data_IF_130786102223
#
_entry.id   IF_130786102223
#
_cell.length_a   1.000
_cell.length_b   1.000
_cell.length_c   1.000
_cell.angle_alpha   90.00
_cell.angle_beta   90.00
_cell.angle_gamma   90.00
#
_symmetry.space_group_name_H-M   'P 1'
#
loop_
_entity.id
_entity.type
_entity.pdbx_description
1 polymer ?
#
# COMPACT_ATOMS: atom_id res chain seq x y z
N UNK A 1 9.45 16.07 65.79
CA UNK A 1 7.72 16.14 65.71
C UNK A 1 7.12 15.08 65.99
N UNK A 2 6.94 14.81 67.22
CA UNK A 2 5.30 14.87 67.52
C UNK A 2 4.47 14.15 66.53
N UNK A 3 3.70 13.28 67.30
CA UNK A 3 3.40 13.06 68.03
C UNK A 3 2.79 11.15 68.05
N UNK A 4 3.01 10.42 69.18
CA UNK A 4 2.14 9.00 69.31
C UNK A 4 0.77 9.07 69.81
N UNK A 5 -0.23 8.65 69.48
CA UNK A 5 -0.83 8.09 70.38
C UNK A 5 -1.55 6.23 70.30
N UNK A 6 -1.10 5.82 71.60
CA UNK A 6 -1.41 4.77 71.59
C UNK A 6 -3.02 4.98 72.14
N UNK A 7 -3.75 3.71 71.61
CA UNK A 7 -4.91 3.09 72.51
C UNK A 7 -4.81 2.23 72.46
N UNK A 8 -5.06 1.40 73.90
CA UNK A 8 -5.66 -0.21 74.04
C UNK A 8 -6.77 -0.79 74.63
N UNK A 9 -6.96 -1.82 75.15
CA UNK A 9 -7.67 -2.31 75.54
C UNK A 9 -9.27 -2.94 74.87
N UNK A 10 -9.92 -3.94 75.00
CA UNK A 10 -9.55 -5.24 76.40
C UNK A 10 -9.95 -6.44 75.51
N UNK A 11 -8.96 -7.46 76.21
CA UNK A 11 -10.06 -8.72 76.22
C UNK A 11 -11.61 -9.20 76.70
N UNK A 12 -12.08 -10.04 76.50
CA UNK A 12 -12.77 -10.90 76.73
C UNK A 12 -12.96 -11.87 76.37
N UNK A 13 -13.20 -13.17 76.62
CA UNK A 13 -13.57 -14.47 76.19
C UNK A 13 -14.95 -15.07 76.10
N UNK A 14 -15.65 -15.24 75.37
CA UNK A 14 -16.63 -16.81 75.28
C UNK A 14 -16.69 -17.63 74.22
N UNK A 15 -16.22 -18.73 74.74
CA UNK A 15 -16.03 -20.29 73.59
C UNK A 15 -18.27 -20.52 73.19
N UNK A 16 -18.39 -20.19 71.85
CA UNK A 16 -19.83 -20.69 72.04
C UNK A 16 -19.88 -20.72 70.33
N UNK A 17 -19.95 -22.62 69.97
CA UNK A 17 -20.02 -22.80 68.70
C UNK A 17 -21.48 -22.35 68.44
N UNK A 18 -21.94 -22.12 67.82
CA UNK A 18 -23.32 -22.62 67.50
C UNK A 18 -23.07 -23.62 65.85
N UNK A 19 -24.53 -24.22 66.13
CA UNK A 19 -24.74 -25.41 64.57
C UNK A 19 -24.38 -24.74 62.83
N UNK A 20 -23.90 -25.94 62.59
CA UNK A 20 -23.89 -25.26 60.96
C UNK A 20 -25.00 -24.75 60.28
N UNK A 21 -25.10 -23.83 60.03
CA UNK A 21 -26.30 -23.71 59.60
C UNK A 21 -26.46 -24.79 58.06
N UNK A 22 -27.67 -25.09 57.53
CA UNK A 22 -27.69 -25.90 56.23
C UNK A 22 -27.50 -25.28 54.95
N UNK A 23 -26.32 -25.84 54.06
CA UNK A 23 -26.08 -25.09 52.91
C UNK A 23 -27.06 -25.04 52.04
N UNK A 24 -27.26 -24.18 51.81
CA UNK A 24 -28.40 -24.42 50.75
C UNK A 24 -27.83 -23.36 49.47
N UNK A 25 -27.59 -24.18 48.31
CA UNK A 25 -26.66 -23.66 47.21
C UNK A 25 -27.09 -22.74 46.52
N UNK A 26 -26.38 -22.08 46.85
CA UNK A 26 -26.23 -20.46 46.44
C UNK A 26 -25.53 -20.77 44.84
N UNK A 27 -26.76 -19.75 43.56
CA UNK A 27 -26.33 -20.28 42.69
C UNK A 27 -24.46 -19.32 42.30
N UNK A 28 -24.76 -20.41 41.39
CA UNK A 28 -22.99 -19.90 41.04
C UNK A 28 -22.70 -18.41 40.88
N UNK A 29 -21.80 -17.82 41.55
CA UNK A 29 -21.16 -16.37 40.82
C UNK A 29 -21.01 -16.78 39.27
N UNK A 30 -21.84 -16.07 38.92
CA UNK A 30 -21.70 -15.91 37.38
C UNK A 30 -20.97 -14.94 37.31
N UNK A 31 -19.69 -14.78 36.65
CA UNK A 31 -18.81 -13.95 36.76
C UNK A 31 -19.03 -12.93 35.55
N UNK A 32 -20.07 -11.99 35.48
CA UNK A 32 -20.34 -10.87 34.86
C UNK A 32 -18.73 -10.87 33.95
N UNK A 33 -18.76 -11.85 32.94
CA UNK A 33 -18.01 -11.07 32.02
C UNK A 33 -18.08 -9.76 30.98
N UNK A 34 -17.30 -8.94 31.54
CA UNK A 34 -17.65 -7.50 30.65
C UNK A 34 -16.95 -7.88 29.42
N UNK A 35 -18.03 -7.85 28.42
CA UNK A 35 -18.09 -8.05 27.37
C UNK A 35 -16.71 -6.78 26.88
N UNK A 36 -15.77 -6.33 27.01
CA UNK A 36 -15.19 -5.60 25.98
C UNK A 36 -15.35 -5.58 24.75
N UNK A 37 -16.30 -4.55 24.33
CA UNK A 37 -17.16 -4.52 22.77
C UNK A 37 -15.95 -4.58 21.68
N UNK A 38 -15.74 -5.47 21.55
CA UNK A 38 -15.05 -5.54 20.26
C UNK A 38 -15.18 -4.80 19.39
N UNK A 39 -14.62 -3.59 18.79
CA UNK A 39 -15.49 -2.81 17.96
C UNK A 39 -15.73 -3.21 16.39
N UNK A 40 -16.03 -2.63 16.02
CA UNK A 40 -16.74 -3.55 14.33
C UNK A 40 -15.71 -4.34 13.96
N UNK A 41 -16.58 -5.79 13.49
CA UNK A 41 -15.93 -6.69 13.26
C UNK A 41 -14.71 -6.08 11.88
N UNK A 42 -13.63 -6.61 11.90
CA UNK A 42 -12.39 -6.43 10.62
C UNK A 42 -12.88 -6.86 9.78
N UNK A 43 -12.94 -6.58 8.29
CA UNK A 43 -13.03 -7.13 7.17
C UNK A 43 -11.98 -7.97 7.34
N UNK A 44 -12.64 -9.24 6.30
CA UNK A 44 -12.28 -10.47 5.79
C UNK A 44 -10.91 -10.78 5.50
N UNK A 45 -9.50 -11.15 5.88
CA UNK A 45 -8.36 -10.80 5.48
C UNK A 45 -7.40 -11.86 5.85
N UNK A 46 -6.76 -11.83 5.74
CA UNK A 46 -5.12 -13.12 5.65
C UNK A 46 -3.87 -12.14 5.88
N UNK A 47 -3.48 -12.67 7.40
CA UNK A 47 -1.98 -12.12 7.85
C UNK A 47 -0.88 -12.85 7.56
N UNK A 48 0.23 -11.92 7.21
CA UNK A 48 1.34 -12.32 6.57
C UNK A 48 2.20 -12.21 7.24
N UNK A 49 4.01 -12.13 7.54
CA UNK A 49 5.16 -12.57 8.49
C UNK A 49 5.66 -10.87 7.33
N UNK A 50 5.66 -11.01 6.70
CA UNK A 50 6.03 -9.75 5.74
C UNK A 50 5.55 -9.77 3.90
N UNK A 51 6.07 -8.56 3.64
CA UNK A 51 5.27 -8.39 1.48
C UNK A 51 5.92 -9.07 1.30
N UNK A 52 7.15 -10.07 1.19
CA UNK A 52 7.63 -11.34 0.33
C UNK A 52 6.27 -12.49 0.39
N UNK A 53 6.36 -12.92 1.38
CA UNK A 53 5.37 -14.02 2.21
C UNK A 53 3.33 -13.69 1.65
N UNK A 54 3.00 -12.23 1.65
CA UNK A 54 2.15 -11.80 0.91
C UNK A 54 2.07 -12.03 -0.18
N UNK A 55 2.93 -11.70 -1.22
CA UNK A 55 3.14 -11.22 -2.05
C UNK A 55 2.80 -12.82 -3.10
N UNK A 56 4.03 -14.02 -2.62
CA UNK A 56 4.28 -15.22 -3.07
C UNK A 56 3.02 -15.85 -3.18
N UNK A 57 2.24 -15.67 -1.99
CA UNK A 57 0.77 -16.25 -1.91
C UNK A 57 -0.25 -15.68 -2.70
N UNK A 58 -0.65 -14.15 -2.32
CA UNK A 58 -2.02 -13.47 -3.58
C UNK A 58 -1.47 -13.61 -4.66
N UNK A 59 -0.55 -13.91 -5.52
CA UNK A 59 -0.07 -13.93 -6.96
C UNK A 59 -0.58 -14.84 -7.46
N UNK A 60 -1.07 -15.75 -8.43
CA UNK A 60 -1.69 -16.74 -9.17
C UNK A 60 -0.20 -17.36 -9.90
N UNK A 61 -0.45 -18.33 -10.32
CA UNK A 61 1.32 -19.00 -10.65
C UNK A 61 0.98 -18.45 -11.94
N UNK A 62 0.16 -18.31 -12.83
CA UNK A 62 -0.22 -17.78 -14.66
C UNK A 62 -0.35 -16.25 -14.57
N UNK A 63 -0.46 -15.32 -13.48
CA UNK A 63 0.03 -14.10 -13.58
C UNK A 63 0.72 -13.97 -14.83
N UNK A 64 0.86 -12.73 -15.93
CA UNK A 64 1.56 -12.06 -16.73
C UNK A 64 2.39 -10.88 -16.04
N UNK A 65 1.16 -9.92 -15.69
CA UNK A 65 1.44 -8.67 -15.68
C UNK A 65 0.75 -8.59 -13.72
N UNK A 66 1.83 -7.84 -13.31
CA UNK A 66 1.25 -6.99 -11.84
C UNK A 66 1.28 -5.84 -11.68
N UNK A 67 0.58 -5.07 -11.40
CA UNK A 67 0.03 -3.60 -11.34
C UNK A 67 0.57 -3.22 -9.57
N UNK A 68 1.62 -2.57 -9.42
CA UNK A 68 2.08 -2.73 -7.50
C UNK A 68 1.52 -1.13 -7.55
N UNK A 69 -0.01 -0.73 -7.06
CA UNK A 69 -0.60 0.90 -6.89
C UNK A 69 0.54 1.34 -5.41
N UNK A 70 0.30 2.65 -5.11
CA UNK A 70 0.85 2.55 -3.70
C UNK A 70 -0.23 4.33 -3.69
N UNK A 71 -0.26 4.73 -2.56
CA UNK A 71 -0.13 5.75 -2.46
C UNK A 71 0.75 6.55 -2.21
N UNK A 72 1.39 7.92 -2.91
CA UNK A 72 2.19 8.44 -2.87
C UNK A 72 2.72 9.01 -1.55
N UNK A 73 3.90 9.04 -0.99
CA UNK A 73 4.48 10.15 -0.35
C UNK A 73 4.45 11.28 -0.54
N UNK A 74 3.84 11.85 0.35
CA UNK A 74 3.85 13.71 0.00
C UNK A 74 4.29 14.68 1.14
N UNK A 75 4.83 16.11 1.03
CA UNK A 75 5.64 16.62 2.14
C UNK A 75 4.37 17.11 3.18
N UNK A 76 2.95 17.09 2.74
CA UNK A 76 1.75 17.76 3.24
C UNK A 76 0.86 16.58 3.79
N UNK A 77 1.67 14.83 4.49
CA UNK A 77 1.41 13.74 4.64
C UNK A 77 2.35 12.89 5.60
N UNK A 78 1.54 12.16 6.61
CA UNK A 78 2.95 11.66 7.27
C UNK A 78 4.43 11.24 6.81
N UNK A 79 5.70 11.61 7.81
CA UNK A 79 6.88 11.65 7.21
C UNK A 79 7.44 10.11 7.76
N UNK A 80 6.72 9.25 7.10
CA UNK A 80 6.74 7.81 7.02
C UNK A 80 7.70 7.02 6.29
N UNK A 81 8.33 5.77 6.50
CA UNK A 81 9.28 5.15 5.11
C UNK A 81 7.70 5.02 3.96
N UNK A 82 8.28 5.37 3.13
CA UNK A 82 6.89 5.18 2.10
C UNK A 82 6.94 3.28 1.66
N UNK A 83 5.58 2.99 0.80
CA UNK A 83 5.37 2.36 -0.04
C UNK A 83 6.67 1.88 -1.13
N UNK A 84 7.43 2.34 -1.54
CA UNK A 84 8.26 2.61 -2.48
C UNK A 84 9.52 1.92 -1.72
N UNK A 85 9.89 2.86 -0.64
CA UNK A 85 11.32 2.06 0.05
C UNK A 85 10.81 0.66 0.65
N UNK A 86 9.47 0.29 1.01
CA UNK A 86 9.62 -1.17 1.93
C UNK A 86 9.02 -2.19 0.37
N UNK A 87 8.64 -1.68 -0.66
CA UNK A 87 8.76 -2.40 -1.77
C UNK A 87 10.41 -2.40 -2.49
N UNK A 88 11.25 -1.60 -2.52
CA UNK A 88 12.50 -1.55 -3.06
C UNK A 88 13.49 -3.18 -1.87
N UNK A 89 13.32 -2.44 -0.52
CA UNK A 89 13.73 -3.72 0.16
C UNK A 89 13.09 -5.08 0.11
N UNK A 90 11.85 -5.21 -0.20
CA UNK A 90 11.17 -6.75 -0.78
C UNK A 90 11.56 -7.31 -2.14
N UNK A 91 11.85 -6.38 -3.00
CA UNK A 91 12.08 -6.88 -4.41
C UNK A 91 12.49 -8.16 -4.26
N UNK A 92 14.28 -8.43 -4.05
CA UNK A 92 15.15 -9.88 -4.12
C UNK A 92 14.10 -11.23 -3.83
N UNK A 93 13.16 -10.57 -3.04
CA UNK A 93 12.66 -11.73 -2.36
C UNK A 93 11.56 -12.44 -3.50
N UNK A 94 11.10 -11.50 -4.34
CA UNK A 94 10.14 -12.29 -5.45
C UNK A 94 10.83 -11.48 -6.81
N UNK A 95 11.94 -11.11 -7.24
CA UNK A 95 12.45 -10.57 -8.27
C UNK A 95 12.89 -11.49 -9.13
N UNK A 96 13.00 -13.02 -8.85
CA UNK A 96 13.14 -13.97 -9.82
C UNK A 96 12.19 -13.80 -10.71
N UNK A 97 10.94 -13.90 -10.30
CA UNK A 97 9.64 -13.87 -10.95
C UNK A 97 9.48 -12.61 -12.15
N UNK A 98 9.87 -11.41 -11.96
CA UNK A 98 9.87 -10.37 -12.46
C UNK A 98 10.73 -10.15 -13.73
N UNK A 99 10.09 -10.17 -15.04
CA UNK A 99 11.46 -9.87 -15.96
C UNK A 99 11.46 -8.06 -16.24
N UNK A 100 10.59 -7.32 -15.94
CA UNK A 100 10.87 -6.23 -16.02
C UNK A 100 9.63 -5.46 -15.17
N UNK A 101 10.21 -3.87 -15.19
CA UNK A 101 10.08 -3.24 -13.77
C UNK A 101 9.36 -1.68 -14.60
N UNK A 102 8.06 -1.66 -15.08
CA UNK A 102 7.73 -0.51 -15.40
C UNK A 102 7.87 0.46 -14.12
N UNK A 103 7.97 1.73 -13.81
CA UNK A 103 8.17 2.87 -13.18
C UNK A 103 7.05 3.56 -13.45
N UNK A 104 6.14 4.11 -12.63
CA UNK A 104 5.49 5.40 -13.10
C UNK A 104 6.32 6.60 -12.34
N UNK A 105 7.23 7.14 -13.86
CA UNK A 105 8.34 8.18 -13.42
C UNK A 105 8.65 8.39 -14.96
N UNK A 106 9.27 9.64 -15.25
CA UNK A 106 9.66 9.82 -16.78
C UNK A 106 11.31 10.42 -16.56
N UNK A 107 11.80 10.82 -17.13
CA UNK A 107 13.58 11.19 -17.81
C UNK A 107 12.82 12.19 -18.60
N UNK A 108 13.54 13.10 -18.48
CA UNK A 108 13.26 14.54 -19.64
C UNK A 108 14.48 14.25 -20.37
N UNK A 109 13.75 14.19 -21.47
CA UNK A 109 14.60 13.91 -23.10
C UNK A 109 14.81 15.26 -23.40
N UNK A 110 16.46 15.07 -23.18
CA UNK A 110 16.93 16.57 -23.22
C UNK A 110 16.76 17.12 -24.90
N UNK A 111 16.61 16.35 -25.36
CA UNK A 111 15.97 17.14 -26.77
C UNK A 111 15.11 17.81 -27.37
N UNK A 112 14.38 17.88 -26.39
CA UNK A 112 12.92 18.85 -25.73
C UNK A 112 13.44 19.60 -25.25
N UNK A 113 14.21 20.08 -25.37
CA UNK A 113 14.80 21.38 -24.59
C UNK A 113 14.03 22.22 -23.16
N UNK A 114 14.75 23.16 -23.22
CA UNK A 114 14.17 23.92 -21.26
C UNK A 114 12.96 23.66 -21.23
N UNK A 115 11.80 23.77 -21.96
CA UNK A 115 10.19 24.02 -21.88
C UNK A 115 10.00 22.67 -21.19
N UNK A 116 10.58 21.51 -21.68
CA UNK A 116 10.57 20.39 -20.96
C UNK A 116 11.05 20.23 -19.09
N UNK A 117 12.33 20.67 -19.49
CA UNK A 117 13.04 21.50 -17.80
C UNK A 117 11.70 21.60 -17.01
N UNK A 118 10.93 22.97 -17.47
CA UNK A 118 10.67 23.65 -16.88
C UNK A 118 8.85 23.08 -16.35
N UNK A 119 8.68 22.32 -17.26
CA UNK A 119 7.11 21.86 -17.26
C UNK A 119 7.31 20.49 -16.21
N UNK A 120 8.51 19.71 -16.11
CA UNK A 120 8.73 18.66 -15.14
C UNK A 120 9.03 19.12 -14.17
N UNK A 121 9.62 20.45 -13.91
CA UNK A 121 9.53 20.96 -12.51
C UNK A 121 8.21 21.50 -11.73
N UNK A 122 7.70 22.12 -12.56
CA UNK A 122 6.31 22.81 -12.49
C UNK A 122 5.13 21.46 -11.92
N UNK A 123 5.54 20.16 -12.55
CA UNK A 123 4.53 19.00 -12.25
C UNK A 123 5.51 18.26 -10.60
N UNK A 124 6.51 18.43 -10.71
CA UNK A 124 7.08 18.02 -9.16
C UNK A 124 6.72 18.91 -8.52
N UNK A 125 6.84 20.25 -8.58
CA UNK A 125 6.31 20.59 -7.29
C UNK A 125 4.69 20.88 -6.64
N UNK A 126 3.73 20.07 -7.89
CA UNK A 126 2.22 20.18 -7.87
C UNK A 126 2.23 18.60 -7.16
N UNK A 127 2.98 17.90 -7.36
CA UNK A 127 3.02 16.56 -6.69
C UNK A 127 3.20 16.53 -5.67
N UNK A 128 4.19 17.78 -5.12
CA UNK A 128 4.37 17.52 -3.61
C UNK A 128 5.24 16.11 -3.18
N UNK A 129 5.92 16.00 -4.11
CA UNK A 129 6.75 14.31 -3.69
C UNK A 129 7.52 14.58 -2.53
N UNK A 130 8.08 14.37 -1.06
CA UNK A 130 9.54 14.28 -0.72
C UNK A 130 10.57 14.29 -1.46
N UNK A 131 11.94 15.10 -1.88
CA UNK A 131 13.06 15.17 -2.38
C UNK A 131 13.49 13.46 -2.06
N UNK A 132 13.16 13.27 -0.66
CA UNK A 132 13.89 11.64 -0.30
C UNK A 132 13.39 10.65 -1.28
N UNK A 133 12.18 10.76 -1.46
CA UNK A 133 11.27 9.48 -3.00
C UNK A 133 12.11 10.06 -4.04
N UNK A 134 12.82 11.13 -4.16
CA UNK A 134 13.08 10.88 -5.62
C UNK A 134 14.55 9.94 -5.67
N UNK A 135 15.40 10.19 -4.53
CA UNK A 135 16.13 9.22 -4.52
C UNK A 135 16.22 7.64 -4.52
N UNK A 136 15.18 7.63 -3.44
CA UNK A 136 14.38 6.15 -3.99
C UNK A 136 13.79 5.78 -5.22
N UNK A 137 13.51 6.16 -6.43
CA UNK A 137 13.15 5.54 -7.49
C UNK A 137 14.34 5.37 -8.17
N UNK A 138 16.01 6.42 -7.51
CA UNK A 138 16.94 5.72 -8.39
C UNK A 138 17.59 4.06 -7.50
N UNK A 139 17.24 4.09 -6.56
CA UNK A 139 17.33 2.99 -5.52
C UNK A 139 16.83 1.79 -6.12
N UNK A 140 14.99 1.88 -6.40
CA UNK A 140 14.61 1.14 -7.28
C UNK A 140 14.90 0.68 -8.44
N UNK A 141 15.14 1.33 -9.57
CA UNK A 141 16.15 0.98 -10.25
C UNK A 141 17.30 0.43 -10.34
N UNK A 142 17.89 0.59 -9.22
CA UNK A 142 18.89 0.10 -8.78
C UNK A 142 19.16 -1.45 -8.29
N UNK A 143 18.21 -1.41 -7.57
CA UNK A 143 17.50 -2.77 -6.80
C UNK A 143 17.34 -3.83 -8.17
N UNK A 144 16.42 -3.19 -9.44
CA UNK A 144 15.58 -3.84 -10.31
C UNK A 144 17.02 -4.26 -10.87
N UNK A 145 18.15 -3.61 -11.21
CA UNK A 145 18.90 -4.25 -12.06
C UNK A 145 20.03 -5.30 -11.47
N UNK A 146 20.40 -4.53 -10.17
CA UNK A 146 21.36 -6.29 -9.36
C UNK A 146 20.32 -7.39 -9.34
N UNK A 147 19.18 -7.45 -8.91
CA UNK A 147 18.26 -8.50 -9.50
C UNK A 147 18.02 -9.47 -10.80
N UNK A 148 18.85 -8.73 -11.82
CA UNK A 148 18.62 -8.62 -13.34
C UNK A 148 17.18 -8.83 -13.51
N UNK A 149 16.43 -7.59 -13.15
CA UNK A 149 15.33 -7.42 -13.32
C UNK A 149 15.47 -6.10 -14.85
N UNK A 150 14.88 -6.02 -16.12
CA UNK A 150 14.89 -4.45 -16.50
C UNK A 150 14.02 -3.31 -16.31
N UNK A 151 14.58 -2.37 -15.67
CA UNK A 151 13.95 -1.04 -15.29
C UNK A 151 13.39 -0.06 -16.53
N UNK A 152 12.28 0.06 -16.74
CA UNK A 152 12.00 1.12 -17.61
C UNK A 152 11.17 2.50 -17.27
N UNK A 153 11.32 3.55 -17.35
CA UNK A 153 10.82 5.14 -17.13
C UNK A 153 10.01 5.18 -18.46
N UNK A 154 8.52 5.89 -18.10
CA UNK A 154 7.56 6.40 -18.82
C UNK A 154 8.78 7.24 -19.91
N UNK A 155 8.47 7.14 -21.19
CA UNK A 155 9.17 8.06 -22.25
C UNK A 155 8.47 9.16 -23.03
N UNK A 156 8.12 10.33 -22.42
CA UNK A 156 7.23 11.57 -22.79
C UNK A 156 8.01 12.18 -24.33
N UNK A 157 6.69 12.04 -25.45
CA UNK A 157 7.22 12.75 -26.43
C UNK A 157 7.32 14.57 -26.66
N UNK A 158 8.28 14.91 -27.26
CA UNK A 158 8.45 16.88 -26.88
C UNK A 158 6.52 17.57 -27.03
N UNK A 159 5.84 17.28 -27.65
CA UNK A 159 4.53 17.28 -27.76
C UNK A 159 3.73 16.82 -26.43
N UNK A 160 4.44 15.72 -25.98
CA UNK A 160 3.25 15.87 -24.83
C UNK A 160 4.02 16.63 -23.50
N UNK A 161 5.37 16.86 -23.25
CA UNK A 161 5.61 18.59 -22.57
C UNK A 161 4.68 19.32 -22.51
N UNK A 162 4.22 19.78 -24.29
CA UNK A 162 3.30 20.99 -24.53
C UNK A 162 2.09 20.80 -23.77
N UNK A 163 1.46 19.82 -23.79
CA UNK A 163 0.50 19.31 -23.07
C UNK A 163 -0.29 19.57 -21.87
N UNK A 164 1.15 19.09 -20.98
CA UNK A 164 1.54 19.23 -19.54
C UNK A 164 1.91 20.87 -19.43
N UNK A 165 2.54 21.45 -20.06
CA UNK A 165 2.76 22.98 -20.24
C UNK A 165 2.11 23.96 -19.34
N UNK A 166 1.82 24.28 -18.16
CA UNK A 166 1.16 25.21 -17.42
C UNK A 166 0.47 26.36 -18.34
N UNK A 167 -0.74 26.41 -18.24
CA UNK A 167 -1.58 27.28 -18.82
C UNK A 167 -1.58 28.71 -18.23
N UNK A 168 -2.00 27.94 -16.53
CA UNK A 168 -2.47 29.22 -15.53
C UNK A 168 -1.26 29.33 -14.77
N UNK A 169 -0.14 28.34 -15.19
CA UNK A 169 1.07 28.58 -13.63
C UNK A 169 0.54 27.02 -12.84
N UNK A 170 -0.09 26.15 -13.40
CA UNK A 170 -0.22 25.25 -12.68
C UNK A 170 -0.21 23.97 -13.45
N UNK A 171 0.31 22.68 -13.94
CA UNK A 171 -0.23 21.63 -14.64
C UNK A 171 -1.06 21.59 -14.58
N UNK A 172 -1.45 20.62 -15.85
CA UNK A 172 -3.08 20.06 -15.95
C UNK A 172 -2.89 18.61 -15.49
N UNK A 173 -3.78 18.90 -14.62
CA UNK A 173 -3.55 17.57 -13.55
C UNK A 173 -4.60 16.26 -14.46
N UNK A 174 -5.18 16.61 -14.93
CA UNK A 174 -6.43 15.70 -15.85
C UNK A 174 -5.21 15.42 -17.21
N UNK A 175 -4.23 16.08 -17.94
CA UNK A 175 -3.58 15.82 -18.95
C UNK A 175 -2.39 14.73 -18.15
N UNK A 176 -2.45 15.04 -17.31
CA UNK A 176 -1.28 14.75 -16.31
C UNK A 176 -1.48 13.00 -16.19
N UNK A 177 -3.01 12.74 -15.56
CA UNK A 177 -3.45 11.68 -15.36
C UNK A 177 -3.51 10.94 -16.60
N UNK A 178 -4.22 11.42 -17.80
CA UNK A 178 -4.00 10.82 -19.02
C UNK A 178 -2.81 10.47 -19.89
N UNK A 179 -1.22 11.18 -19.38
CA UNK A 179 -0.56 10.95 -20.09
C UNK A 179 0.10 9.84 -18.98
N UNK A 180 0.24 9.43 -18.10
CA UNK A 180 0.71 8.48 -17.03
C UNK A 180 -0.01 7.58 -17.80
N UNK A 181 -0.91 7.24 -17.51
CA UNK A 181 -1.82 6.36 -17.84
C UNK A 181 -1.32 5.67 -19.00
N UNK A 182 -1.42 6.23 -20.46
CA UNK A 182 -1.30 6.13 -21.71
C UNK A 182 0.35 5.24 -21.51
N UNK A 183 0.97 6.13 -20.94
CA UNK A 183 2.72 5.50 -21.51
C UNK A 183 2.67 4.29 -20.43
N UNK A 184 2.20 3.89 -19.44
CA UNK A 184 2.21 2.89 -18.60
C UNK A 184 1.78 1.33 -19.38
N UNK A 185 0.23 1.74 -19.56
CA UNK A 185 -0.27 0.65 -21.28
C UNK A 185 0.71 0.54 -21.58
N UNK A 186 1.75 1.40 -22.53
CA UNK A 186 2.47 0.91 -24.01
C UNK A 186 3.53 0.75 -23.25
N UNK A 187 3.64 0.87 -22.46
CA UNK A 187 5.15 -0.08 -22.21
C UNK A 187 4.99 -1.34 -21.40
N UNK A 188 4.45 -1.70 -20.62
CA UNK A 188 3.56 -2.87 -20.26
C UNK A 188 3.48 -3.60 -21.22
N UNK A 189 2.46 -3.34 -22.17
CA UNK A 189 1.89 -3.98 -23.69
C UNK A 189 3.25 -4.38 -24.49
N UNK A 190 4.52 -3.32 -24.57
CA UNK A 190 5.33 -3.72 -25.50
C UNK A 190 6.38 -4.85 -24.82
N UNK A 191 6.47 -4.61 -23.07
CA UNK A 191 7.25 -5.52 -22.34
C UNK A 191 6.67 -6.95 -22.67
N UNK A 192 5.46 -7.12 -22.67
CA UNK A 192 4.72 -8.58 -22.55
C UNK A 192 4.97 -9.00 -23.74
N UNK A 193 4.57 -8.44 -25.22
CA UNK A 193 5.15 -8.55 -26.68
C UNK A 193 6.67 -9.15 -26.92
N UNK A 194 7.33 -8.22 -25.86
CA UNK A 194 9.13 -8.82 -25.99
C UNK A 194 9.02 -10.03 -25.16
N UNK A 195 9.31 -10.31 -24.40
CA UNK A 195 9.42 -11.15 -23.49
C UNK A 195 8.27 -12.26 -24.16
N UNK A 196 6.73 -12.46 -24.40
CA UNK A 196 6.42 -13.57 -25.00
C UNK A 196 7.30 -14.13 -26.20
N UNK A 197 8.06 -13.55 -26.87
CA UNK A 197 9.28 -14.21 -28.05
C UNK A 197 10.50 -14.93 -27.20
N UNK A 198 10.59 -14.75 -26.02
CA UNK A 198 11.84 -15.61 -25.49
C UNK A 198 11.33 -16.62 -24.58
N UNK A 199 11.26 -17.56 -24.99
CA UNK A 199 10.28 -18.42 -23.74
C UNK A 199 11.24 -19.07 -22.53
N UNK A 200 12.88 -18.36 -22.31
CA UNK A 200 13.25 -18.55 -21.09
C UNK A 200 12.89 -17.44 -20.33
N UNK A 201 11.93 -16.32 -20.66
CA UNK A 201 11.39 -15.14 -19.63
C UNK A 201 10.93 -15.46 -18.50
N UNK A 202 11.18 -14.77 -16.87
CA UNK A 202 10.36 -14.47 -16.23
C UNK A 202 9.02 -14.50 -16.44
N UNK A 203 8.30 -14.86 -15.52
CA UNK A 203 6.71 -14.90 -15.77
C UNK A 203 6.19 -13.81 -16.00
N UNK A 204 6.69 -12.40 -14.96
CA UNK A 204 6.07 -11.18 -14.65
C UNK A 204 6.85 -9.68 -15.44
N UNK A 205 5.65 -9.10 -15.79
CA UNK A 205 5.80 -7.59 -15.88
C UNK A 205 5.47 -7.15 -14.71
N UNK A 206 6.41 -6.40 -14.07
CA UNK A 206 5.33 -5.32 -12.80
C UNK A 206 5.40 -3.95 -13.35
N UNK A 207 4.61 -3.50 -12.75
CA UNK A 207 4.42 -2.05 -12.95
C UNK A 207 4.45 -1.14 -11.62
N UNK A 208 4.91 -0.45 -11.11
CA UNK A 208 4.94 0.75 -10.05
C UNK A 208 4.69 2.11 -10.23
N UNK A 209 3.63 2.37 -9.23
CA UNK A 209 2.95 3.56 -9.71
C UNK A 209 1.82 3.89 -8.47
N UNK A 210 1.37 4.77 -8.85
CA UNK A 210 -0.36 5.21 -7.71
C UNK A 210 -1.18 4.47 -7.97
N UNK A 211 -2.07 4.31 -6.79
CA UNK A 211 -2.86 3.08 -6.70
C UNK A 211 -4.20 3.37 -7.84
N UNK A 212 -4.15 4.49 -8.45
CA UNK A 212 -5.43 5.40 -9.24
C UNK A 212 -5.53 4.07 -10.24
N UNK A 213 -4.03 4.55 -10.61
CA UNK A 213 -3.56 3.65 -12.51
C UNK A 213 -3.76 2.38 -13.00
N UNK A 214 -3.67 1.56 -11.31
CA UNK A 214 -3.73 0.00 -11.46
C UNK A 214 -5.33 -0.40 -10.91
N UNK A 215 -6.22 0.28 -11.05
CA UNK A 215 -7.64 -0.64 -10.00
C UNK A 215 -8.13 -1.31 -11.31
N UNK A 216 -8.50 -2.59 -10.83
CA UNK A 216 -9.17 -3.36 -11.36
C UNK A 216 -10.83 -2.81 -11.39
N UNK A 217 -11.55 -2.44 -10.45
CA UNK A 217 -12.35 -1.79 -9.79
C UNK A 217 -13.09 -0.47 -9.69
N UNK A 218 -11.83 0.76 -10.85
CA UNK A 218 -12.02 2.04 -10.65
C UNK A 218 -13.63 2.70 -10.42
N UNK A 219 -13.72 3.60 -9.41
CA UNK A 219 -14.83 4.31 -9.43
C UNK A 219 -14.99 4.92 -10.57
N UNK A 220 -16.26 5.28 -11.40
CA UNK A 220 -16.70 6.11 -12.50
C UNK A 220 -16.26 7.03 -13.05
N UNK A 221 -15.28 7.98 -11.46
CA UNK A 221 -15.08 9.36 -12.09
C UNK A 221 -13.74 9.81 -12.70
N UNK A 222 -12.88 8.16 -12.05
CA UNK A 222 -11.38 8.21 -12.56
C UNK A 222 -11.05 6.89 -13.45
N UNK A 223 -11.95 6.38 -13.90
CA UNK A 223 -12.23 4.56 -14.61
C UNK A 223 -11.15 5.50 -15.50
N UNK A 224 -11.23 6.12 -16.36
CA UNK A 224 -10.32 6.58 -17.88
C UNK A 224 -9.07 6.35 -17.57
N UNK A 225 -8.75 6.54 -16.16
CA UNK A 225 -7.70 6.68 -15.82
C UNK A 225 -6.84 5.22 -15.40
N UNK A 226 -7.45 4.20 -15.34
CA UNK A 226 -6.38 2.91 -15.02
C UNK A 226 -6.38 2.39 -15.99
N UNK A 227 -5.29 1.70 -16.11
CA UNK A 227 -4.77 0.63 -17.07
C UNK A 227 -4.93 -0.82 -17.00
N UNK A 228 -5.80 -0.87 -15.94
CA UNK A 228 -6.11 -2.60 -15.44
C UNK A 228 -6.77 -3.40 -16.72
N UNK A 229 -7.90 -2.69 -17.02
CA UNK A 229 -8.72 -3.25 -17.97
C UNK A 229 -7.62 -4.00 -19.80
N UNK A 230 -7.00 -2.78 -19.98
CA UNK A 230 -6.68 -3.19 -21.24
C UNK A 230 -5.36 -3.70 -20.80
N UNK A 231 -4.81 -3.74 -19.84
CA UNK A 231 -3.69 -4.58 -20.04
C UNK A 231 -4.33 -6.13 -19.47
N UNK A 232 -5.36 -6.22 -18.66
CA UNK A 232 -6.19 -7.88 -18.52
C UNK A 232 -6.74 -8.58 -19.90
N UNK A 233 -6.93 -7.65 -20.79
CA UNK A 233 -7.78 -7.75 -21.95
C UNK A 233 -6.32 -8.41 -22.92
N UNK A 234 -4.77 -7.47 -22.78
CA UNK A 234 -3.94 -7.76 -23.39
C UNK A 234 -2.91 -9.33 -23.06
N UNK A 235 -3.80 -9.40 -21.62
CA UNK A 235 -2.80 -10.95 -21.50
C UNK A 235 -3.62 -11.96 -20.97
N UNK A 236 -5.03 -11.86 -21.89
CA UNK A 236 -6.11 -12.98 -21.88
C UNK A 236 -6.46 -13.31 -20.28
N UNK A 237 -6.63 -12.65 -19.75
CA UNK A 237 -7.35 -11.99 -17.91
C UNK A 237 -6.39 -12.62 -16.99
N UNK A 238 -4.77 -12.23 -17.42
CA UNK A 238 -3.88 -12.85 -16.43
C UNK A 238 -2.89 -11.25 -15.69
N UNK A 239 -4.05 -9.54 -15.33
CA UNK A 239 -3.72 -8.92 -14.56
C UNK A 239 -3.83 -9.09 -13.27
N UNK A 240 -3.14 -8.79 -12.37
CA UNK A 240 -3.29 -9.05 -11.33
C UNK A 240 -3.35 -7.27 -10.86
N UNK A 241 -3.88 -6.98 -9.63
CA UNK A 241 -3.83 -5.75 -8.85
C UNK A 241 -3.34 -6.33 -7.54
N UNK A 242 -2.28 -5.29 -7.16
CA UNK A 242 -2.01 -4.89 -5.83
C UNK A 242 -1.90 -3.52 -5.09
N UNK A 243 -2.63 -3.12 -4.20
CA UNK A 243 -2.25 -1.76 -3.67
C UNK A 243 -1.38 -1.93 -2.48
N UNK A 244 -0.31 -1.47 -2.02
CA UNK A 244 0.46 -1.28 -0.94
C UNK A 244 0.24 -0.31 -0.35
N UNK A 245 -0.62 -0.16 1.03
CA UNK A 245 -1.15 0.48 1.44
C UNK A 245 -0.27 0.95 2.90
N UNK A 246 0.68 2.48 3.23
CA UNK A 246 1.31 2.39 4.60
C UNK A 246 0.17 3.01 5.30
N UNK A 247 -0.47 2.63 6.60
CA UNK A 247 -1.46 2.52 7.23
C UNK A 247 -1.28 4.62 7.57
N UNK A 248 -0.37 4.99 8.25
CA UNK A 248 0.00 6.31 8.25
C UNK A 248 -0.38 7.53 7.15
N UNK A 249 -0.10 6.93 5.73
CA UNK A 249 -0.63 7.79 4.90
C UNK A 249 -2.00 7.53 4.66
N UNK A 250 -2.30 6.35 4.72
CA UNK A 250 -4.08 6.24 4.41
C UNK A 250 -5.14 6.57 5.36
N UNK A 251 -4.59 7.16 7.00
CA UNK A 251 -5.33 7.67 7.64
C UNK A 251 -5.54 9.30 7.14
N UNK A 252 -3.72 9.57 6.64
CA UNK A 252 -4.55 11.24 6.37
C UNK A 252 -5.22 11.60 4.54
N UNK A 253 -5.87 10.22 4.38
CA UNK A 253 -6.74 9.96 2.48
C UNK A 253 -7.88 9.98 3.30
N UNK A 254 -8.78 11.02 2.39
CA UNK A 254 -10.33 10.69 3.13
C UNK A 254 -11.08 10.10 2.45
N UNK A 255 -10.30 9.86 0.83
CA UNK A 255 -10.88 8.38 0.11
C UNK A 255 -10.63 7.14 0.17
N UNK A 256 -9.35 6.95 0.95
CA UNK A 256 -8.87 5.53 1.51
C UNK A 256 -9.65 5.22 3.31
N UNK A 257 -10.21 6.39 3.69
CA UNK A 257 -10.65 6.15 4.49
C UNK A 257 -11.83 5.55 4.50
N UNK A 258 -12.84 6.04 2.98
CA UNK A 258 -14.21 5.57 2.96
C UNK A 258 -14.15 3.79 2.10
N UNK A 259 -12.44 3.32 2.29
CA UNK A 259 -12.99 2.02 1.49
C UNK A 259 -12.80 0.94 2.54
N UNK A 260 -13.41 -0.10 2.33
CA UNK A 260 -14.12 -1.20 3.04
C UNK A 260 -12.58 -1.76 3.86
N UNK A 261 -11.67 -1.51 3.41
CA UNK A 261 -10.48 -2.11 3.56
C UNK A 261 -9.53 -1.48 4.93
N UNK A 262 -10.27 -0.54 4.87
CA UNK A 262 -9.76 0.80 5.75
C UNK A 262 -9.62 0.42 7.30
N UNK A 263 -10.59 -0.10 8.00
CA UNK A 263 -10.66 -0.76 8.91
C UNK A 263 -9.16 -1.85 9.55
N UNK A 264 -8.58 -2.51 8.85
CA UNK A 264 -7.43 -3.27 8.35
C UNK A 264 -6.39 -2.24 8.83
N UNK A 265 -6.40 -0.51 8.48
CA UNK A 265 -5.06 0.04 9.25
C UNK A 265 -4.61 0.52 10.66
N UNK A 266 -5.98 0.36 11.13
CA UNK A 266 -5.62 0.16 12.65
C UNK A 266 -5.16 -0.95 13.33
N UNK A 267 -5.47 -2.04 13.13
CA UNK A 267 -5.08 -3.40 13.11
C UNK A 267 -3.61 -3.96 12.23
N UNK A 268 -3.11 -3.54 11.42
CA UNK A 268 -2.04 -3.97 10.88
C UNK A 268 -0.90 -3.76 11.49
N UNK A 269 -0.39 -4.63 12.90
CA UNK A 269 0.63 -5.02 13.27
C UNK A 269 1.97 -6.13 12.62
N UNK A 270 1.31 -6.64 11.33
CA UNK A 270 1.40 -7.27 10.70
C UNK A 270 1.19 -6.97 9.13
N UNK A 271 1.96 -7.88 7.95
CA UNK A 271 1.44 -7.27 6.63
C UNK A 271 0.03 -8.45 6.75
N UNK A 272 -1.26 -7.23 6.34
CA UNK A 272 -2.54 -7.62 5.84
C UNK A 272 -2.96 -7.60 4.85
N UNK A 273 -3.49 -8.66 4.09
CA UNK A 273 -4.03 -9.10 2.58
C UNK A 273 -5.82 -8.88 2.70
N UNK A 274 -6.24 -8.01 1.97
CA UNK A 274 -7.47 -8.32 1.88
C UNK A 274 -7.83 -8.05 0.49
N UNK A 275 -8.93 -9.16 -0.04
CA UNK A 275 -8.88 -9.36 -1.19
C UNK A 275 -10.21 -8.32 -1.57
N UNK A 276 -10.34 -7.41 -2.85
CA UNK A 276 -11.28 -6.46 -3.24
C UNK A 276 -11.93 -7.15 -4.16
N UNK A 277 -11.94 -7.89 -5.49
CA UNK A 277 -12.72 -8.83 -6.05
C UNK A 277 -11.87 -9.63 -6.41
N UNK A 278 -12.28 -10.22 -7.61
CA UNK A 278 -11.10 -11.58 -8.48
C UNK A 278 -9.82 -10.70 -8.87
N UNK A 279 -8.66 -11.22 -8.57
CA UNK A 279 -7.03 -10.88 -8.76
C UNK A 279 -7.04 -8.92 -8.98
N UNK A 280 -7.53 -8.86 -7.24
CA UNK A 280 -7.69 -7.09 -6.97
C UNK A 280 -7.34 -7.18 -5.27
N UNK A 281 -6.66 -6.94 -4.80
CA UNK A 281 -6.07 -7.29 -3.51
C UNK A 281 -5.34 -5.74 -2.89
N UNK A 282 -5.52 -5.55 -1.47
CA UNK A 282 -5.11 -4.62 -0.94
C UNK A 282 -4.35 -5.08 0.34
N UNK A 283 -3.00 -4.77 0.04
CA UNK A 283 -1.93 -5.48 1.54
C UNK A 283 -1.72 -4.02 1.73
N UNK A 284 -2.24 -3.90 3.51
CA UNK A 284 -1.79 -3.19 4.39
C UNK A 284 -0.27 -3.75 5.29
N UNK A 285 0.43 -2.75 5.12
CA UNK A 285 1.57 -3.14 5.34
C UNK A 285 1.39 -2.63 6.88
N UNK A 286 2.50 -3.34 7.90
CA UNK A 286 2.70 -3.05 9.49
C UNK A 286 2.85 -1.48 9.41
N UNK A 287 2.04 -1.07 10.88
CA UNK A 287 2.43 0.36 11.26
C UNK A 287 3.88 0.33 11.35
N UNK A 288 4.49 1.94 11.23
CA UNK A 288 5.73 2.09 10.96
C UNK A 288 5.49 2.56 12.28
N UNK A 289 6.76 1.83 13.56
CA UNK A 289 6.97 2.13 14.44
C UNK A 289 7.44 3.63 14.87
N UNK A 290 6.66 4.82 15.43
CA UNK A 290 7.00 5.64 16.01
C UNK A 290 7.97 5.61 17.39
#
# INVERSE_FOLDING_TARGET
>A
MRCAVLWALMACSSNGKPPPPKVVPHASDAAIAVSVDAGPPLPAHQAYPDLAAAISVTVPADTRVVGFGELHARVDRAQVRSALSLFTAALPSFGTKISDLVVETWIVDPKCGQKAVETTAKVEKNVKRPEATKSEIGLLADAAKAANIQPHAMTLQCKDYEKLAPKNGEADPIAMLALTTKELQRIAQSAVKHRDKDPTHRPWVALYGGALHNDRFPGAGVAEWSYAETIDLATDGKYVEIDLIVPELAEADSVSQQQPWFPLVAAANRVLVWKRGERSFVIVLPRTKT
#
